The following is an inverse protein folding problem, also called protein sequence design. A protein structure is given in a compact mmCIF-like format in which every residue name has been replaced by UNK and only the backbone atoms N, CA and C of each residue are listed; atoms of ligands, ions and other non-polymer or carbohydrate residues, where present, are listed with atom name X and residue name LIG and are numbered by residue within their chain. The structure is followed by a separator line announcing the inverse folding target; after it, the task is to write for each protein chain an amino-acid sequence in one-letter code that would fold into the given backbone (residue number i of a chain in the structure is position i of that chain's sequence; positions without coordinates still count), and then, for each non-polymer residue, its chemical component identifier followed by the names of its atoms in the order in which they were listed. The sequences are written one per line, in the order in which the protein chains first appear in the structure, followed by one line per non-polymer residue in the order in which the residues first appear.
data_IF_477687953122
#
_entry.id   IF_477687953122
#
_cell.length_a   1.000
_cell.length_b   1.000
_cell.length_c   1.000
_cell.angle_alpha   90.00
_cell.angle_beta   90.00
_cell.angle_gamma   90.00
#
_symmetry.space_group_name_H-M   'P 1'
#
loop_
_entity.id
_entity.type
_entity.pdbx_description
1 polymer ?
#
# COMPACT_ATOMS: atom_id res chain seq x y z
N UNK A 1 -26.40 -19.11 1.28
CA UNK A 1 -25.46 -18.88 0.14
C UNK A 1 -25.31 -17.72 -0.37
N UNK A 2 -24.61 -16.78 -0.18
CA UNK A 2 -24.22 -15.03 -0.44
C UNK A 2 -24.81 -15.41 -1.75
N UNK A 3 -25.54 -14.47 -2.25
CA UNK A 3 -25.92 -14.04 -4.00
C UNK A 3 -25.36 -12.68 -4.01
N UNK A 4 -24.75 -12.25 -4.91
CA UNK A 4 -23.92 -11.20 -5.72
C UNK A 4 -24.65 -9.86 -5.65
N UNK A 5 -25.25 -8.94 -6.24
CA UNK A 5 -26.54 -8.12 -6.00
C UNK A 5 -26.93 -8.19 -7.44
N UNK A 6 -26.16 -8.65 -8.76
CA UNK A 6 -26.43 -9.07 -10.05
C UNK A 6 -27.56 -10.31 -9.84
N UNK A 7 -27.25 -10.90 -9.11
CA UNK A 7 -27.94 -12.72 -9.03
C UNK A 7 -29.43 -12.11 -8.29
N UNK A 8 -29.40 -11.44 -7.01
CA UNK A 8 -30.70 -11.03 -6.88
C UNK A 8 -31.55 -10.11 -7.74
N UNK A 9 -30.94 -8.93 -8.14
CA UNK A 9 -31.67 -8.18 -9.14
C UNK A 9 -32.25 -8.95 -10.33
N UNK A 10 -31.41 -9.91 -11.12
CA UNK A 10 -31.67 -10.49 -12.47
C UNK A 10 -33.28 -11.51 -11.76
N UNK A 11 -32.81 -11.97 -10.89
CA UNK A 11 -34.23 -12.45 -9.83
C UNK A 11 -34.82 -12.25 -9.87
N UNK A 12 -35.26 -11.45 -8.90
CA UNK A 12 -36.53 -10.03 -8.83
C UNK A 12 -36.70 -9.76 -10.11
N UNK A 13 -36.18 -8.91 -11.48
CA UNK A 13 -36.14 -9.00 -12.37
C UNK A 13 -37.12 -10.21 -13.49
N UNK A 14 -36.62 -10.96 -13.35
CA UNK A 14 -37.62 -12.78 -13.46
C UNK A 14 -38.94 -12.66 -13.34
N UNK A 15 -39.03 -12.32 -12.11
CA UNK A 15 -40.02 -12.65 -10.88
C UNK A 15 -41.08 -11.76 -11.63
N UNK A 16 -40.71 -10.46 -11.87
CA UNK A 16 -41.75 -9.08 -12.34
C UNK A 16 -41.58 -8.65 -13.49
N UNK A 17 -41.09 -9.71 -14.52
CA UNK A 17 -41.16 -9.49 -16.10
C UNK A 17 -40.46 -8.16 -16.31
N UNK A 18 -39.34 -8.12 -15.99
CA UNK A 18 -38.08 -7.13 -15.88
C UNK A 18 -38.67 -5.71 -15.21
N UNK A 19 -40.07 -5.57 -14.50
CA UNK A 19 -40.15 -4.08 -13.84
C UNK A 19 -39.78 -4.13 -12.14
N UNK A 20 -38.32 -3.55 -11.95
CA UNK A 20 -37.46 -3.72 -11.06
C UNK A 20 -37.73 -2.34 -10.41
N UNK A 21 -38.37 -1.30 -10.84
CA UNK A 21 -38.35 0.14 -10.28
C UNK A 21 -39.27 0.25 -9.43
N UNK A 22 -40.46 -0.65 -9.61
CA UNK A 22 -41.79 -0.13 -8.65
C UNK A 22 -41.83 -1.42 -7.73
N UNK A 23 -40.82 -0.95 -6.67
CA UNK A 23 -40.59 -1.96 -5.18
C UNK A 23 -41.42 -1.08 -4.24
N UNK A 24 -42.37 -1.37 -3.58
CA UNK A 24 -42.77 -0.48 -2.24
C UNK A 24 -41.62 -0.81 -1.37
N UNK A 25 -41.22 0.19 -0.36
CA UNK A 25 -39.74 0.07 0.12
C UNK A 25 -39.97 -0.91 1.44
N UNK A 26 -40.84 -1.10 1.78
CA UNK A 26 -40.92 -2.38 2.95
C UNK A 26 -41.12 -3.83 2.04
N UNK A 27 -41.32 -3.96 0.97
CA UNK A 27 -41.45 -5.16 0.17
C UNK A 27 -40.35 -6.32 0.09
N UNK A 28 -40.70 -7.41 0.46
CA UNK A 28 -39.82 -8.30 1.12
C UNK A 28 -38.42 -8.48 -0.06
N UNK A 29 -38.62 -8.30 -1.55
CA UNK A 29 -38.00 -7.97 -2.49
C UNK A 29 -37.05 -6.74 -2.81
N UNK A 30 -38.00 -5.73 -2.38
CA UNK A 30 -37.14 -4.00 -1.84
C UNK A 30 -35.78 -4.38 -0.99
N UNK A 31 -36.31 -5.27 0.52
CA UNK A 31 -35.45 -5.93 1.54
C UNK A 31 -33.96 -6.44 1.01
N UNK A 32 -34.73 -7.66 0.12
CA UNK A 32 -33.49 -8.48 -0.58
C UNK A 32 -32.37 -7.25 -1.36
N UNK A 33 -32.78 -6.81 -2.09
CA UNK A 33 -32.47 -6.14 -2.95
C UNK A 33 -30.84 -4.94 -1.64
N UNK A 34 -31.90 -4.28 -0.84
CA UNK A 34 -30.77 -3.51 0.14
C UNK A 34 -29.99 -4.20 0.55
N UNK A 35 -30.50 -5.47 1.30
CA UNK A 35 -29.41 -6.27 1.90
C UNK A 35 -28.39 -6.85 0.98
N UNK A 36 -28.39 -7.04 -0.04
CA UNK A 36 -27.31 -7.81 -1.11
C UNK A 36 -26.80 -6.59 -1.80
N UNK A 37 -27.26 -5.02 -1.90
CA UNK A 37 -26.34 -3.86 -2.18
C UNK A 37 -25.46 -3.62 -0.69
N UNK A 38 -26.14 -3.33 0.30
CA UNK A 38 -25.04 -3.32 1.60
C UNK A 38 -24.25 -4.31 1.82
N UNK A 39 -24.41 -5.49 1.26
CA UNK A 39 -22.99 -6.41 1.61
C UNK A 39 -22.18 -6.06 0.18
N UNK A 40 -22.46 -5.99 -0.81
CA UNK A 40 -21.39 -5.71 -1.74
C UNK A 40 -20.99 -4.15 -1.37
N UNK A 41 -21.29 -3.24 -0.97
CA UNK A 41 -20.88 -1.79 -0.42
C UNK A 41 -20.01 -2.20 0.30
N UNK A 42 -20.03 -3.26 1.42
CA UNK A 42 -19.21 -3.53 3.09
C UNK A 42 -17.80 -4.31 1.99
N UNK A 43 -18.29 -5.50 1.44
CA UNK A 43 -17.02 -6.28 0.72
C UNK A 43 -15.97 -5.37 -0.10
N UNK A 44 -16.64 -4.48 -1.19
CA UNK A 44 -16.04 -3.52 -1.76
C UNK A 44 -15.31 -2.03 -1.06
N UNK A 45 -15.81 -2.04 0.15
CA UNK A 45 -14.55 -1.05 1.67
C UNK A 45 -13.77 -2.17 1.68
N UNK A 46 -14.30 -3.12 1.82
CA UNK A 46 -12.78 -4.51 2.55
C UNK A 46 -11.74 -4.31 1.43
N UNK A 47 -12.19 -4.49 0.47
CA UNK A 47 -11.11 -4.76 -1.27
C UNK A 47 -10.57 -3.03 -1.09
N UNK A 48 -11.21 -2.23 -0.79
CA UNK A 48 -10.13 -0.51 -1.10
C UNK A 48 -9.39 -0.68 0.07
N UNK A 49 -9.48 -0.93 1.68
CA UNK A 49 -8.95 -0.76 2.72
C UNK A 49 -7.87 -1.47 2.36
N UNK A 50 -8.23 -2.70 1.79
CA UNK A 50 -6.67 -3.75 1.70
C UNK A 50 -5.64 -3.31 0.47
N UNK A 51 -6.54 -2.79 -0.63
CA UNK A 51 -5.58 -2.01 -1.57
C UNK A 51 -4.75 -0.95 -1.19
N UNK A 52 -5.64 0.07 0.12
CA UNK A 52 -5.06 1.55 -0.06
C UNK A 52 -3.73 1.13 1.34
N UNK A 53 -3.77 0.16 2.17
CA UNK A 53 -2.92 -0.64 3.40
C UNK A 53 -1.41 -1.12 2.48
N UNK A 54 -2.06 -1.82 1.09
CA UNK A 54 -0.77 -2.73 0.54
C UNK A 54 0.15 -1.56 -0.48
N UNK A 55 -0.39 -0.33 -0.78
CA UNK A 55 -0.28 0.33 -1.54
C UNK A 55 1.21 0.96 -0.82
N UNK A 56 1.13 1.04 0.48
CA UNK A 56 2.35 1.30 0.49
C UNK A 56 4.16 0.79 0.64
N UNK A 57 3.63 -0.70 0.71
CA UNK A 57 4.93 -1.59 0.00
C UNK A 57 4.77 -0.94 -1.55
N UNK A 58 4.12 -1.30 -2.34
CA UNK A 58 4.13 -0.52 -4.06
C UNK A 58 4.89 0.77 -3.95
N UNK A 59 4.85 1.83 -2.89
CA UNK A 59 5.88 3.01 -3.27
C UNK A 59 6.85 3.18 -3.03
N UNK A 60 6.72 2.18 -1.80
CA UNK A 60 8.44 1.97 -0.96
C UNK A 60 8.97 1.17 -2.24
N UNK A 61 8.62 0.00 -3.32
CA UNK A 61 9.76 -0.61 -4.13
C UNK A 61 9.97 -0.05 -5.24
N UNK A 62 8.64 0.95 -5.37
CA UNK A 62 9.27 2.20 -6.80
C UNK A 62 10.00 2.73 -6.60
N UNK A 63 10.17 3.69 -5.03
CA UNK A 63 10.80 4.15 -4.68
C UNK A 63 12.70 3.86 -4.68
N UNK A 64 12.58 2.55 -4.47
CA UNK A 64 14.28 1.71 -4.43
C UNK A 64 13.83 1.39 -6.32
N UNK A 65 13.03 1.18 -7.19
CA UNK A 65 13.41 0.94 -8.14
C UNK A 65 14.08 2.56 -8.73
N UNK A 66 13.67 3.63 -8.85
CA UNK A 66 14.13 4.89 -9.34
C UNK A 66 14.78 5.59 -8.64
N UNK A 67 15.31 4.89 -7.22
CA UNK A 67 16.80 5.34 -6.66
C UNK A 67 17.89 4.75 -7.43
N UNK A 68 18.08 3.55 -8.50
CA UNK A 68 18.32 2.83 -8.99
C UNK A 68 19.02 3.19 -10.36
N UNK A 69 18.00 4.28 -11.08
CA UNK A 69 18.34 5.04 -12.61
C UNK A 69 19.49 5.50 -12.54
N UNK A 70 20.30 4.76 -13.25
CA UNK A 70 21.67 5.54 -13.31
C UNK A 70 22.87 4.73 -12.94
N UNK A 71 22.59 4.30 -11.80
CA UNK A 71 23.63 2.82 -11.45
C UNK A 71 23.42 1.89 -12.11
N UNK A 72 24.89 0.85 -11.70
CA UNK A 72 24.53 -0.32 -12.26
C UNK A 72 25.62 -1.40 -11.53
N UNK A 73 25.17 -2.28 -11.40
CA UNK A 73 25.74 -3.98 -10.68
C UNK A 73 24.71 -3.87 -9.30
N UNK A 74 25.32 -5.18 -8.30
CA UNK A 74 25.19 -5.38 -7.88
C UNK A 74 25.03 -4.31 -6.18
N UNK A 75 24.01 -3.86 -5.24
CA UNK A 75 24.51 -2.89 -4.40
C UNK A 75 25.12 -3.37 -2.91
N UNK A 76 26.06 -2.91 -2.32
CA UNK A 76 26.75 -3.46 -0.97
C UNK A 76 25.95 -3.08 0.32
N UNK A 77 25.97 -3.76 0.98
CA UNK A 77 25.30 -3.98 2.43
C UNK A 77 25.44 -2.43 3.10
N UNK A 78 26.57 -1.78 2.68
CA UNK A 78 26.77 -0.59 3.07
C UNK A 78 25.87 0.45 2.37
N UNK A 79 25.90 0.25 0.97
CA UNK A 79 25.38 1.05 0.10
C UNK A 79 23.23 0.87 0.25
N UNK A 80 23.12 -0.24 0.55
CA UNK A 80 21.64 -0.66 0.86
C UNK A 80 21.40 -0.24 2.11
N UNK A 81 22.22 0.73 3.37
CA UNK A 81 21.83 0.73 4.02
C UNK A 81 21.77 2.17 4.15
N UNK A 82 22.53 2.91 3.40
CA UNK A 82 22.43 4.12 2.79
C UNK A 82 21.67 4.49 1.99
N UNK A 83 20.89 3.64 1.22
CA UNK A 83 19.49 3.88 0.11
C UNK A 83 18.43 3.96 1.47
N UNK A 84 18.06 2.92 1.82
CA UNK A 84 17.33 2.71 3.26
C UNK A 84 17.37 4.10 4.04
N UNK A 85 18.14 4.49 4.30
CA UNK A 85 18.25 5.93 5.39
C UNK A 85 17.68 6.79 4.44
N UNK A 86 18.07 6.95 2.90
CA UNK A 86 17.41 8.22 1.95
C UNK A 86 16.20 8.16 1.73
N UNK A 87 15.81 6.49 1.74
CA UNK A 87 14.03 6.54 1.38
C UNK A 87 13.53 7.68 2.54
N UNK A 88 13.97 6.83 4.19
CA UNK A 88 13.33 7.43 5.31
C UNK A 88 13.50 9.04 5.04
N UNK A 89 14.77 9.46 4.84
CA UNK A 89 14.90 11.28 4.62
C UNK A 89 14.31 11.59 3.52
N UNK A 90 13.60 10.84 2.53
CA UNK A 90 13.35 11.75 1.24
C UNK A 90 12.42 13.00 1.49
N UNK A 91 11.62 13.25 2.19
CA UNK A 91 10.93 14.42 2.51
C UNK A 91 11.31 15.41 3.13
N UNK A 92 12.58 15.26 4.08
CA UNK A 92 13.24 15.87 5.05
C UNK A 92 13.45 17.55 4.27
N UNK A 93 13.57 17.73 2.72
CA UNK A 93 13.62 18.67 2.60
C UNK A 93 12.45 19.48 3.00
N UNK A 94 11.65 19.30 2.13
CA UNK A 94 10.02 19.83 2.33
C UNK A 94 9.78 20.36 3.44
N UNK A 95 9.76 19.07 4.69
CA UNK A 95 9.08 19.04 6.21
C UNK A 95 10.16 20.52 6.60
N UNK A 96 11.75 20.91 6.21
CA UNK A 96 12.23 21.74 6.81
C UNK A 96 11.91 22.96 6.24
N UNK A 97 11.26 23.09 4.59
CA UNK A 97 10.77 24.37 4.12
C UNK A 97 9.30 24.18 4.93
N UNK A 98 8.35 23.46 5.02
CA UNK A 98 6.83 23.60 5.99
C UNK A 98 7.42 24.40 7.52
N UNK A 99 8.23 23.80 7.86
CA UNK A 99 8.43 24.66 9.23
C UNK A 99 9.44 26.14 8.97
N UNK A 100 10.27 25.84 8.09
CA UNK A 100 10.39 27.64 8.08
C UNK A 100 9.14 28.71 7.60
N UNK A 101 8.43 28.26 6.65
CA UNK A 101 7.08 28.85 6.08
C UNK A 101 6.26 29.52 7.53
N UNK A 102 6.16 28.69 8.71
CA UNK A 102 5.31 28.54 9.10
C UNK A 102 5.53 29.70 10.60
N UNK A 103 5.05 30.63 10.86
CA UNK A 103 4.99 31.50 11.97
C UNK A 103 4.97 30.62 13.28
N UNK A 104 5.74 31.44 13.93
CA UNK A 104 6.11 30.95 16.03
C UNK A 104 4.67 30.79 15.90
N UNK A 105 4.27 30.12 17.37
CA UNK A 105 2.69 29.84 17.94
C UNK A 105 1.56 29.08 16.80
N UNK A 106 1.91 29.02 15.28
CA UNK A 106 1.24 28.24 14.27
C UNK A 106 1.13 26.92 14.34
N UNK A 107 -0.54 26.38 14.60
CA UNK A 107 0.00 24.33 14.69
C UNK A 107 0.75 23.78 13.41
N UNK A 108 1.44 22.59 12.79
CA UNK A 108 1.84 22.36 11.89
C UNK A 108 0.58 22.17 10.83
N UNK A 109 1.01 22.30 9.74
CA UNK A 109 0.36 22.25 8.25
C UNK A 109 -0.15 20.20 8.73
N UNK A 110 -1.34 20.10 7.80
CA UNK A 110 -1.71 18.58 7.66
C UNK A 110 -0.73 18.20 6.90
N UNK A 111 0.45 18.62 5.88
CA UNK A 111 1.32 17.97 5.28
C UNK A 111 2.37 17.64 5.98
N UNK A 112 2.99 18.86 6.93
CA UNK A 112 3.79 18.17 7.78
C UNK A 112 3.66 17.21 9.05
N UNK A 113 2.48 17.25 9.25
CA UNK A 113 1.53 15.86 10.39
C UNK A 113 2.33 14.73 9.77
N UNK A 114 1.52 14.86 8.38
CA UNK A 114 1.75 13.53 7.49
C UNK A 114 3.22 12.84 7.54
N UNK A 115 4.14 14.17 7.13
CA UNK A 115 5.22 13.94 6.47
C UNK A 115 6.10 13.06 8.01
N UNK A 116 5.43 13.96 9.03
CA UNK A 116 6.24 13.61 10.22
C UNK A 116 5.69 11.85 10.51
N UNK A 117 4.57 11.92 10.81
CA UNK A 117 3.94 10.76 10.89
C UNK A 117 4.72 9.47 10.22
N UNK A 118 4.47 9.97 9.06
CA UNK A 118 5.05 8.64 8.14
C UNK A 118 6.80 8.40 8.57
N UNK A 119 7.67 9.18 8.37
CA UNK A 119 8.66 9.22 9.16
C UNK A 119 8.68 8.21 9.87
N UNK A 120 8.44 9.17 11.53
CA UNK A 120 8.67 8.18 12.51
C UNK A 120 7.96 7.46 12.83
N UNK A 121 7.00 6.29 11.63
CA UNK A 121 6.55 4.91 11.18
C UNK A 121 7.47 4.29 10.66
N UNK A 122 8.46 4.90 9.58
CA UNK A 122 9.31 4.53 8.76
C UNK A 122 10.76 3.74 9.96
N UNK A 123 11.25 5.16 10.42
CA UNK A 123 11.97 5.08 11.77
C UNK A 123 12.24 3.97 12.29
N UNK A 124 10.78 3.62 13.25
CA UNK A 124 10.29 2.69 13.97
C UNK A 124 10.50 1.39 13.37
N UNK A 125 10.47 1.25 12.31
CA UNK A 125 10.38 -0.47 11.64
C UNK A 125 11.64 -0.19 11.62
N UNK A 126 12.78 0.69 10.80
CA UNK A 126 14.37 0.29 10.41
C UNK A 126 15.14 0.26 11.68
N UNK A 127 14.70 0.71 12.65
CA UNK A 127 15.08 0.39 14.52
C UNK A 127 15.26 -1.36 14.65
N UNK A 128 14.12 -1.74 13.83
CA UNK A 128 13.30 -3.30 14.11
C UNK A 128 13.44 -4.09 12.68
N UNK A 129 14.05 -3.28 11.64
CA UNK A 129 14.23 -4.44 10.17
C UNK A 129 13.30 -4.14 9.61
N UNK A 130 13.46 -3.02 8.60
CA UNK A 130 12.88 -2.37 7.47
C UNK A 130 12.74 -3.24 6.35
N UNK A 131 11.61 -3.67 5.72
CA UNK A 131 11.45 -4.37 4.78
C UNK A 131 11.21 -3.85 3.58
N UNK A 132 12.04 -3.77 3.01
CA UNK A 132 12.91 -4.03 1.41
C UNK A 132 12.83 -4.72 0.19
N UNK A 133 13.11 -4.48 -0.56
CA UNK A 133 13.57 -5.14 -1.55
C UNK A 133 15.27 -5.69 -1.64
N UNK A 134 15.13 -6.57 -1.88
CA UNK A 134 16.98 -7.18 -2.15
C UNK A 134 17.61 -6.88 -3.36
N UNK A 135 18.61 -5.92 -3.27
CA UNK A 135 19.81 -5.63 -4.39
C UNK A 135 20.77 -5.92 -4.39
N UNK A 136 21.22 -7.03 -3.29
CA UNK A 136 22.67 -7.30 -3.13
C UNK A 136 23.11 -8.21 -4.16
N UNK A 137 22.22 -8.84 -4.83
CA UNK A 137 22.51 -9.55 -5.73
C UNK A 137 22.01 -9.21 -7.81
N UNK A 138 22.83 -9.55 -8.41
CA UNK A 138 22.35 -8.80 -9.91
C UNK A 138 20.78 -9.57 -10.09
N UNK A 139 20.96 -10.46 -9.80
CA UNK A 139 19.40 -11.46 -10.48
C UNK A 139 18.46 -10.81 -9.15
N UNK A 140 18.44 -10.55 -8.47
CA UNK A 140 17.53 -9.56 -7.47
C UNK A 140 16.95 -8.04 -7.94
N UNK A 141 18.38 -7.45 -7.69
CA UNK A 141 18.45 -6.24 -8.65
C UNK A 141 17.71 -5.80 -10.20
N UNK A 142 18.16 -7.38 -10.93
CA UNK A 142 17.55 -7.20 -12.69
C UNK A 142 16.41 -7.48 -12.00
N UNK A 143 15.18 -8.50 -11.85
CA UNK A 143 14.01 -8.66 -11.22
C UNK A 143 13.62 -7.14 -10.84
N UNK A 144 13.81 -6.65 -10.10
CA UNK A 144 13.21 -5.01 -9.34
C UNK A 144 12.99 -4.12 -11.05
N UNK A 145 13.99 -4.16 -11.29
CA UNK A 145 14.36 -3.06 -12.68
C UNK A 145 13.04 -3.05 -13.59
N UNK A 146 13.18 -4.67 -13.89
CA UNK A 146 11.85 -5.02 -14.76
C UNK A 146 10.55 -5.19 -14.40
N UNK A 147 10.36 -5.00 -12.79
CA UNK A 147 8.71 -4.96 -12.06
C UNK A 147 8.60 -3.75 -12.66
N UNK A 148 6.92 -3.80 -12.84
CA UNK A 148 6.09 -3.22 -13.59
C UNK A 148 5.56 -1.80 -13.05
N UNK A 149 5.59 -2.20 -11.45
CA UNK A 149 4.92 -1.51 -10.45
C UNK A 149 3.68 -1.77 -9.71
N UNK A 150 3.19 -3.15 -10.27
CA UNK A 150 1.77 -3.24 -9.54
C UNK A 150 2.06 -4.77 -8.40
N UNK A 151 1.14 -4.63 -7.40
CA UNK A 151 1.46 -5.04 -5.99
C UNK A 151 1.55 -6.61 -6.42
N UNK A 152 0.85 -7.33 -7.66
CA UNK A 152 0.62 -8.69 -7.73
C UNK A 152 2.55 -8.84 -8.33
N UNK A 153 3.24 -8.41 -8.75
CA UNK A 153 4.42 -8.39 -9.46
C UNK A 153 5.58 -8.60 -7.96
N UNK A 154 4.90 -8.14 -7.01
CA UNK A 154 5.72 -8.01 -5.82
C UNK A 154 6.10 -9.41 -5.70
N UNK A 155 5.18 -10.81 -6.05
CA UNK A 155 5.40 -12.30 -5.36
C UNK A 155 6.53 -12.54 -6.11
N UNK A 156 7.27 -11.45 -7.03
CA UNK A 156 8.61 -12.72 -7.71
C UNK A 156 9.62 -11.64 -7.44
N UNK A 157 9.69 -11.21 -6.70
CA UNK A 157 10.68 -10.29 -5.85
C UNK A 157 11.43 -10.87 -4.86
N UNK A 158 12.58 -10.67 -4.61
CA UNK A 158 13.32 -11.18 -2.72
C UNK A 158 13.03 -10.08 -2.13
N UNK A 159 13.27 -10.23 -0.62
CA UNK A 159 13.32 -9.10 0.24
C UNK A 159 14.08 -9.54 1.37
N UNK A 160 14.14 -8.21 2.01
CA UNK A 160 15.16 -8.60 3.25
C UNK A 160 14.50 -7.49 4.36
N UNK A 161 15.22 -7.51 5.66
CA UNK A 161 14.79 -6.50 6.43
C UNK A 161 16.24 -6.12 6.76
N UNK A 162 16.22 -4.80 6.70
CA UNK A 162 17.88 -3.56 6.68
C UNK A 162 17.30 -3.36 8.00
N UNK A 163 18.10 -3.48 9.17
CA UNK A 163 18.04 -3.26 10.84
C UNK A 163 19.46 -1.69 10.53
N UNK A 164 19.07 -0.62 11.72
CA UNK A 164 19.69 0.48 11.46
C UNK A 164 20.76 0.07 11.98
N UNK A 165 21.90 0.45 11.49
CA UNK A 165 23.36 -0.38 11.43
C UNK A 165 23.53 -1.18 12.20
N UNK A 166 23.06 -2.50 11.20
CA UNK A 166 22.88 -3.72 11.61
C UNK A 166 22.17 -4.61 10.78
N UNK A 167 21.98 -6.05 11.10
CA UNK A 167 22.28 -7.38 10.27
C UNK A 167 20.99 -6.83 9.34
N UNK A 168 21.36 -7.25 7.95
CA UNK A 168 20.62 -7.36 6.93
C UNK A 168 20.12 -9.05 6.42
N UNK A 169 18.85 -9.11 6.93
CA UNK A 169 17.91 -10.67 7.17
C UNK A 169 17.04 -10.59 5.73
N UNK A 170 17.31 -12.07 5.43
CA UNK A 170 15.94 -12.49 4.47
C UNK A 170 14.48 -12.02 5.08
N UNK A 171 13.98 -11.82 4.31
CA UNK A 171 12.11 -11.56 4.49
C UNK A 171 11.60 -12.22 3.17
N UNK A 172 10.20 -12.35 3.51
CA UNK A 172 9.74 -13.25 2.77
C UNK A 172 8.20 -11.81 2.36
N UNK A 173 7.47 -11.91 1.08
CA UNK A 173 6.24 -11.18 0.93
C UNK A 173 5.02 -12.42 1.02
N UNK A 174 4.10 -11.96 1.38
CA UNK A 174 3.68 -10.30 2.23
C UNK A 174 4.94 -10.21 3.46
N UNK A 175 4.44 -8.97 3.77
CA UNK A 175 5.65 -9.01 5.18
C UNK A 175 4.46 -9.28 6.34
N UNK A 176 5.04 -10.37 7.77
CA UNK A 176 4.76 -10.70 8.75
C UNK A 176 3.45 -9.50 8.79
N UNK A 177 2.47 -10.22 9.32
CA UNK A 177 1.01 -9.67 9.31
C UNK A 177 0.47 -8.98 8.25
N UNK A 178 0.12 -9.51 7.25
CA UNK A 178 -0.34 -9.62 5.88
C UNK A 178 -1.14 -10.53 5.07
N UNK A 179 -0.20 -12.03 5.91
CA UNK A 179 -0.86 -13.13 5.10
C UNK A 179 -1.65 -13.70 6.18
#
# INVERSE_FOLDING_TARGET
MARALSKVHKQISKKRNGKTNNLHENSRDAKRLRAAGAREEKLNKMMDAAVKQNQVYVIRVAWFKSALEGSVGAVSDEELHLLTQSFIDREDEQLAEAQQQRRPGRPPSKLEEQIKLRKDSEEREFRGGLWVPELRTQESRSKLERWNGEWDGLNTLEFVRVVRNGEIKPSSFPPKGLS
#
